data_IF_966573009089
#
_entry.id   IF_966573009089
#
_cell.length_a   1.000
_cell.length_b   1.000
_cell.length_c   1.000
_cell.angle_alpha   90.00
_cell.angle_beta   90.00
_cell.angle_gamma   90.00
#
_symmetry.space_group_name_H-M   'P 1'
#
loop_
_entity.id
_entity.type
_entity.pdbx_description
1 polymer ?
#
# COMPACT_ATOMS: atom_id res chain seq x y z
N UNK A 1 10.78 10.14 -21.72
CA UNK A 1 9.73 10.43 -21.00
C UNK A 1 8.63 10.70 -21.80
N UNK A 2 8.71 11.77 -22.72
CA UNK A 2 7.66 11.97 -23.87
C UNK A 2 6.84 11.00 -24.84
N UNK A 3 8.32 9.66 -24.92
CA UNK A 3 7.25 8.28 -25.76
C UNK A 3 5.99 7.70 -24.59
N UNK A 4 6.38 7.64 -23.05
CA UNK A 4 5.76 6.72 -22.33
C UNK A 4 4.33 8.20 -22.49
N UNK A 5 4.56 9.13 -22.21
CA UNK A 5 3.14 10.03 -21.71
C UNK A 5 2.42 10.07 -23.45
N UNK A 6 2.72 9.80 -24.60
CA UNK A 6 1.97 9.64 -25.51
C UNK A 6 1.78 8.16 -25.18
N UNK A 7 2.18 6.87 -25.44
CA UNK A 7 1.78 5.79 -24.58
C UNK A 7 0.73 5.84 -24.08
N UNK A 8 0.78 6.66 -23.10
CA UNK A 8 -0.88 6.73 -22.34
C UNK A 8 -1.77 7.19 -22.92
N UNK A 9 -1.23 8.44 -23.52
CA UNK A 9 -2.20 9.41 -24.07
C UNK A 9 -3.73 8.56 -24.87
N UNK A 10 -2.73 8.00 -25.39
CA UNK A 10 -2.99 6.72 -26.84
C UNK A 10 -4.05 5.80 -26.05
N UNK A 11 -3.60 5.26 -24.93
CA UNK A 11 -4.39 4.15 -24.27
C UNK A 11 -5.62 4.55 -23.58
N UNK A 12 -5.56 6.54 -22.94
CA UNK A 12 -6.15 6.81 -22.91
C UNK A 12 -7.76 7.30 -23.30
N UNK A 13 -7.39 7.48 -24.63
CA UNK A 13 -8.28 7.58 -25.69
C UNK A 13 -8.72 6.17 -26.42
N UNK A 14 -8.34 5.59 -26.53
CA UNK A 14 -8.36 4.07 -26.37
C UNK A 14 -9.24 3.18 -25.26
N UNK A 15 -9.70 3.53 -24.13
CA UNK A 15 -10.41 3.42 -23.26
C UNK A 15 -11.58 4.49 -23.01
N UNK A 16 -11.43 5.57 -23.44
CA UNK A 16 -12.14 6.43 -23.65
C UNK A 16 -13.24 5.81 -24.63
N UNK A 17 -12.89 5.45 -25.79
CA UNK A 17 -13.53 5.02 -27.18
C UNK A 17 -13.92 3.50 -26.91
N UNK A 18 -13.27 2.63 -26.14
CA UNK A 18 -13.99 1.88 -25.57
C UNK A 18 -15.42 1.55 -24.67
N UNK A 19 -15.44 2.38 -23.60
CA UNK A 19 -16.00 2.81 -22.33
C UNK A 19 -17.56 3.09 -23.38
N UNK A 20 -17.21 3.76 -24.56
CA UNK A 20 -18.48 3.92 -25.61
C UNK A 20 -18.90 3.28 -26.18
N UNK A 21 -18.32 1.27 -25.96
CA UNK A 21 -19.26 0.48 -26.73
C UNK A 21 -20.28 -0.43 -25.84
N UNK A 22 -21.21 -0.43 -26.77
CA UNK A 22 -22.30 -1.40 -26.10
C UNK A 22 -21.86 -2.54 -25.52
N UNK A 23 -20.68 -3.17 -25.87
CA UNK A 23 -20.34 -4.49 -25.97
C UNK A 23 -19.73 -4.58 -24.19
N UNK A 24 -18.96 -3.17 -24.12
CA UNK A 24 -18.15 -2.92 -22.72
C UNK A 24 -19.68 -2.86 -21.34
N UNK A 25 -20.53 -1.73 -22.43
CA UNK A 25 -21.68 -1.34 -21.10
C UNK A 25 -22.21 -2.84 -20.77
N UNK A 26 -22.36 -3.45 -21.57
CA UNK A 26 -23.03 -5.20 -21.15
C UNK A 26 -22.20 -5.88 -20.01
N UNK A 27 -20.79 -5.76 -20.05
CA UNK A 27 -20.87 -6.29 -18.68
C UNK A 27 -19.37 -5.45 -17.36
N UNK A 28 -20.97 -5.25 -16.88
CA UNK A 28 -20.42 -4.40 -15.82
C UNK A 28 -19.06 -4.59 -14.66
N UNK A 29 -18.02 -5.40 -14.75
CA UNK A 29 -16.85 -5.72 -14.17
C UNK A 29 -15.86 -5.06 -15.01
N UNK A 30 -16.02 -5.22 -16.61
CA UNK A 30 -15.07 -4.32 -17.22
C UNK A 30 -15.38 -3.29 -17.72
N UNK A 31 -16.65 -2.59 -17.68
CA UNK A 31 -16.85 -1.55 -17.30
C UNK A 31 -16.37 -0.81 -16.18
N UNK A 32 -16.40 -1.33 -14.88
CA UNK A 32 -16.19 -0.87 -13.90
C UNK A 32 -14.17 -0.57 -13.85
N UNK A 33 -13.75 -1.79 -14.68
CA UNK A 33 -12.43 -1.95 -14.37
C UNK A 33 -11.45 -0.93 -15.37
N UNK A 34 -12.01 -0.79 -16.30
CA UNK A 34 -12.27 -0.11 -17.50
C UNK A 34 -12.29 2.12 -17.15
N UNK A 35 -13.32 1.75 -16.28
CA UNK A 35 -13.81 3.52 -15.96
C UNK A 35 -12.50 3.53 -14.66
N UNK A 36 -12.21 2.89 -13.65
CA UNK A 36 -11.05 2.84 -13.06
C UNK A 36 -9.97 3.39 -13.46
N UNK A 37 -9.70 2.64 -14.70
CA UNK A 37 -8.11 2.74 -15.17
C UNK A 37 -8.33 4.55 -15.82
N UNK A 38 -9.12 4.72 -16.83
CA UNK A 38 -9.56 5.87 -17.12
C UNK A 38 -9.38 7.19 -16.00
N UNK A 39 -10.02 6.71 -15.21
CA UNK A 39 -9.73 7.81 -13.85
C UNK A 39 -8.35 7.75 -13.51
N UNK A 40 -7.72 6.97 -13.11
CA UNK A 40 -6.58 7.18 -13.19
C UNK A 40 -5.91 7.67 -14.23
N UNK A 41 -5.46 7.61 -15.08
CA UNK A 41 -4.69 8.09 -16.17
C UNK A 41 -5.00 9.81 -16.75
N UNK A 42 -6.75 9.76 -16.07
CA UNK A 42 -6.85 11.22 -16.61
C UNK A 42 -6.19 12.40 -15.70
N UNK A 43 -5.71 12.78 -14.80
CA UNK A 43 -5.24 13.60 -14.61
C UNK A 43 -3.67 13.88 -14.54
N UNK A 44 -2.90 12.82 -15.34
CA UNK A 44 -1.43 12.55 -16.27
C UNK A 44 -2.01 13.25 -17.18
N UNK A 45 -3.25 12.67 -18.15
CA UNK A 45 -3.16 13.08 -19.68
C UNK A 45 -3.95 14.54 -19.83
N UNK A 46 -4.73 15.27 -18.70
CA UNK A 46 -4.99 16.71 -18.24
C UNK A 46 -3.59 16.65 -18.62
N UNK A 47 -3.23 16.76 -17.91
CA UNK A 47 -1.53 18.15 -17.37
C UNK A 47 -0.44 17.78 -18.18
N UNK A 48 -0.64 16.46 -19.52
CA UNK A 48 -0.05 16.48 -20.93
C UNK A 48 -0.51 17.57 -21.58
N UNK A 49 -1.47 17.43 -21.66
CA UNK A 49 -2.49 18.21 -22.41
C UNK A 49 -2.25 19.70 -22.64
N UNK A 50 -2.60 20.42 -21.50
CA UNK A 50 -1.72 21.52 -20.64
C UNK A 50 -0.14 22.06 -21.05
N UNK A 51 0.83 20.83 -21.22
CA UNK A 51 2.09 21.14 -21.46
C UNK A 51 2.21 21.40 -22.41
N UNK A 52 1.37 20.25 -23.83
CA UNK A 52 1.36 20.54 -25.13
C UNK A 52 1.28 21.74 -25.69
N UNK A 53 -0.16 22.61 -24.92
CA UNK A 53 -0.60 23.65 -25.47
C UNK A 53 0.59 25.17 -25.24
N UNK A 54 1.07 24.83 -23.96
CA UNK A 54 1.67 25.74 -23.24
C UNK A 54 3.21 25.37 -24.68
N UNK A 55 3.63 24.52 -25.36
CA UNK A 55 4.73 24.59 -25.98
C UNK A 55 4.47 24.87 -27.07
N UNK A 56 2.99 25.06 -27.52
CA UNK A 56 2.26 25.68 -28.93
C UNK A 56 2.66 26.91 -28.64
N UNK A 57 2.05 27.51 -27.13
CA UNK A 57 1.85 28.98 -27.47
C UNK A 57 3.77 29.42 -26.85
N UNK A 58 4.67 28.90 -26.85
CA UNK A 58 5.76 28.90 -26.90
C UNK A 58 6.08 29.47 -28.23
N UNK A 59 5.98 28.28 -28.89
CA UNK A 59 6.39 28.27 -30.60
C UNK A 59 5.52 29.83 -30.91
N UNK A 60 4.92 29.98 -30.55
CA UNK A 60 3.66 31.13 -31.33
C UNK A 60 4.49 32.16 -30.73
N UNK A 61 4.77 32.42 -29.71
CA UNK A 61 5.77 33.68 -29.27
C UNK A 61 7.05 34.11 -29.64
N UNK A 62 7.75 32.36 -29.83
CA UNK A 62 8.94 32.82 -30.24
C UNK A 62 8.63 33.16 -32.19
N UNK A 63 7.92 32.90 -32.48
CA UNK A 63 8.06 33.29 -33.98
C UNK A 63 7.62 35.45 -33.96
N UNK A 64 6.60 35.32 -33.15
CA UNK A 64 6.23 36.79 -32.55
C UNK A 64 7.62 37.78 -32.45
N UNK A 65 8.51 37.11 -31.57
CA UNK A 65 9.53 37.77 -30.95
C UNK A 65 10.89 37.72 -32.69
N UNK A 66 10.38 36.76 -33.30
CA UNK A 66 11.56 37.18 -34.44
C UNK A 66 10.72 37.81 -35.51
N UNK A 67 9.67 38.26 -35.93
CA UNK A 67 9.19 38.02 -36.99
C UNK A 67 8.31 39.69 -36.86
N UNK A 68 8.21 40.79 -35.58
CA UNK A 68 7.09 41.48 -35.23
C UNK A 68 7.81 42.79 -35.13
N UNK A 69 6.74 43.83 -35.38
CA UNK A 69 7.29 45.22 -34.49
C UNK A 69 7.72 45.15 -32.79
N UNK A 70 8.51 46.32 -32.95
CA UNK A 70 9.93 46.61 -31.74
C UNK A 70 8.23 46.35 -30.44
N UNK A 71 7.02 47.07 -30.23
CA UNK A 71 6.38 46.98 -29.24
C UNK A 71 5.63 45.24 -28.84
N UNK A 72 5.66 45.05 -30.35
CA UNK A 72 5.16 43.41 -29.96
C UNK A 72 6.49 42.63 -29.49
N UNK A 73 6.87 42.83 -30.14
CA UNK A 73 8.56 41.83 -29.35
C UNK A 73 8.61 42.19 -28.37
N UNK A 74 8.52 43.21 -27.32
CA UNK A 74 8.80 43.06 -25.80
C UNK A 74 7.59 42.89 -25.15
N UNK A 75 6.36 42.86 -25.17
CA UNK A 75 5.68 42.15 -25.17
C UNK A 75 5.35 40.38 -25.09
N UNK A 76 5.65 40.00 -26.32
CA UNK A 76 5.95 38.18 -26.63
C UNK A 76 6.97 37.94 -26.04
N UNK A 77 8.27 38.66 -25.43
CA UNK A 77 9.06 38.55 -24.50
C UNK A 77 8.87 38.08 -23.44
N UNK A 78 7.83 38.92 -22.49
CA UNK A 78 7.41 39.08 -20.98
C UNK A 78 6.39 37.56 -21.22
N UNK A 79 5.86 37.73 -22.49
CA UNK A 79 4.81 36.15 -23.06
C UNK A 79 5.83 35.01 -22.12
N UNK A 80 6.90 35.03 -23.11
CA UNK A 80 7.55 33.81 -23.51
C UNK A 80 8.21 33.21 -21.97
N UNK A 81 8.88 34.73 -21.08
CA UNK A 81 9.20 34.03 -19.62
C UNK A 81 8.20 33.46 -18.82
N UNK A 82 6.67 33.84 -18.70
CA UNK A 82 5.82 33.43 -18.51
C UNK A 82 5.34 32.17 -18.67
N UNK A 83 5.51 31.42 -19.95
CA UNK A 83 5.20 30.29 -20.48
C UNK A 83 6.48 29.26 -20.14
N UNK A 84 7.62 29.39 -20.11
CA UNK A 84 8.63 29.27 -19.80
C UNK A 84 8.81 28.75 -18.33
N UNK A 85 8.28 29.34 -17.65
CA UNK A 85 7.93 29.35 -15.63
C UNK A 85 7.02 28.14 -15.61
N UNK A 86 6.00 28.41 -16.23
CA UNK A 86 4.51 27.28 -16.68
C UNK A 86 5.16 26.23 -17.48
N UNK A 87 5.95 26.43 -18.41
CA UNK A 87 6.51 24.59 -19.04
C UNK A 87 6.62 24.26 -17.99
N UNK A 88 8.15 24.68 -17.17
CA UNK A 88 9.13 23.80 -16.03
C UNK A 88 7.87 23.33 -14.91
N UNK A 89 6.88 24.52 -14.39
CA UNK A 89 6.38 23.53 -13.52
C UNK A 89 5.13 22.81 -13.71
N UNK A 90 4.86 23.11 -14.99
CA UNK A 90 4.15 21.33 -15.74
C UNK A 90 4.95 20.51 -16.08
N UNK A 91 6.59 20.58 -16.36
CA UNK A 91 7.38 19.09 -16.50
C UNK A 91 7.54 18.38 -15.09
N UNK A 92 7.65 19.32 -13.96
CA UNK A 92 7.83 18.44 -13.03
C UNK A 92 6.48 18.29 -12.03
N UNK A 93 5.24 18.50 -12.25
CA UNK A 93 4.10 18.04 -12.40
C UNK A 93 3.68 16.69 -12.98
N UNK A 94 3.81 16.62 -14.58
CA UNK A 94 3.96 15.58 -15.06
C UNK A 94 4.95 14.46 -14.58
N UNK A 95 6.19 14.52 -13.95
CA UNK A 95 7.31 13.65 -13.12
C UNK A 95 6.81 13.27 -12.60
N UNK A 96 6.29 13.88 -11.38
CA UNK A 96 5.35 13.20 -10.02
C UNK A 96 4.07 12.40 -10.51
N UNK A 97 3.40 13.12 -11.34
CA UNK A 97 2.17 12.21 -12.27
C UNK A 97 2.82 10.59 -12.63
N UNK A 98 4.22 10.53 -13.17
CA UNK A 98 4.58 9.14 -13.85
C UNK A 98 4.93 8.55 -13.01
N UNK A 99 4.98 8.89 -11.56
CA UNK A 99 5.53 8.16 -10.63
C UNK A 99 4.49 7.06 -10.45
N UNK A 100 4.93 5.45 -10.76
CA UNK A 100 3.95 4.08 -11.03
C UNK A 100 3.44 4.42 -9.37
N UNK A 101 2.08 4.57 -8.89
CA UNK A 101 1.01 4.50 -7.78
C UNK A 101 0.94 3.17 -7.33
N UNK A 102 1.20 2.93 -5.93
CA UNK A 102 1.33 1.74 -5.51
C UNK A 102 0.19 1.40 -5.24
N UNK A 103 -0.53 0.20 -5.47
CA UNK A 103 -1.80 -0.59 -5.49
C UNK A 103 -2.39 -0.20 -4.33
N UNK A 104 -1.33 -0.49 -2.95
CA UNK A 104 -2.19 -0.66 -1.98
C UNK A 104 -2.48 1.22 -1.23
N UNK A 105 -1.75 2.23 -1.93
CA UNK A 105 -1.85 3.40 -1.71
C UNK A 105 -3.14 3.95 -0.91
N UNK A 106 -4.10 3.53 -1.86
CA UNK A 106 -5.36 3.62 -1.41
C UNK A 106 -6.30 2.75 0.12
N UNK A 107 -5.70 1.38 0.27
CA UNK A 107 -5.81 0.96 1.19
C UNK A 107 -5.76 1.55 2.02
N UNK A 108 -7.14 0.80 3.29
CA UNK A 108 -6.67 0.86 5.07
C UNK A 108 -5.21 0.59 5.43
N UNK A 109 -5.24 0.27 6.78
CA UNK A 109 -3.53 0.27 7.35
C UNK A 109 -4.02 -0.62 8.58
N UNK A 110 -2.74 -1.70 8.94
CA UNK A 110 -2.96 -2.63 10.18
C UNK A 110 -1.40 -1.80 10.56
N UNK A 111 -1.74 -0.90 11.65
CA UNK A 111 -0.76 -0.47 12.65
C UNK A 111 -0.54 -1.81 13.94
N UNK A 112 0.97 -1.54 13.72
CA UNK A 112 1.63 -2.37 14.68
C UNK A 112 2.70 -1.83 15.20
N UNK A 113 2.40 -1.53 16.72
CA UNK A 113 3.51 -0.85 17.40
C UNK A 113 3.87 -1.74 18.67
N UNK A 114 5.32 -2.21 19.09
CA UNK A 114 5.61 -3.25 19.69
C UNK A 114 6.97 -2.48 20.68
N UNK A 115 6.85 -2.91 21.61
CA UNK A 115 8.17 -2.21 22.54
C UNK A 115 9.34 -3.06 22.31
N UNK A 116 10.55 -2.55 22.42
CA UNK A 116 11.60 -3.39 21.56
C UNK A 116 12.64 -3.44 22.69
N UNK A 117 13.72 -3.26 22.91
CA UNK A 117 14.99 -2.70 23.44
C UNK A 117 14.34 -1.55 24.87
N UNK A 118 14.48 -2.12 26.04
CA UNK A 118 14.49 -0.98 27.33
C UNK A 118 13.18 -1.11 27.94
N UNK A 119 13.00 -2.41 27.46
CA UNK A 119 12.00 -2.61 29.02
C UNK A 119 10.79 -1.94 29.62
N UNK A 120 9.92 -1.15 30.43
CA UNK A 120 9.24 -0.40 30.81
C UNK A 120 8.99 0.77 30.34
N UNK A 121 10.26 1.03 29.71
CA UNK A 121 10.37 2.24 29.28
C UNK A 121 9.91 2.27 27.71
N UNK A 122 10.39 1.65 26.94
CA UNK A 122 10.13 1.12 25.60
C UNK A 122 8.41 1.25 25.69
N UNK A 123 7.69 0.32 26.20
CA UNK A 123 6.25 0.30 26.65
C UNK A 123 5.80 1.50 26.62
N UNK A 124 6.29 2.64 27.87
CA UNK A 124 5.90 4.01 27.51
C UNK A 124 5.75 4.25 26.38
N UNK A 125 6.90 4.13 25.42
CA UNK A 125 7.64 5.06 24.71
C UNK A 125 6.75 4.67 23.22
N UNK A 126 6.41 3.20 23.24
CA UNK A 126 5.11 2.70 22.38
C UNK A 126 3.92 3.16 22.90
N UNK A 127 3.59 3.38 23.84
CA UNK A 127 2.20 3.88 23.70
C UNK A 127 2.16 5.63 23.87
N UNK A 128 3.27 6.39 23.82
CA UNK A 128 3.49 8.20 23.26
C UNK A 128 3.54 7.49 21.63
N UNK A 129 4.15 6.66 21.06
CA UNK A 129 3.53 6.69 19.54
C UNK A 129 2.20 6.42 18.86
N UNK A 130 1.77 5.22 19.84
CA UNK A 130 0.24 4.78 19.47
C UNK A 130 -0.51 6.05 19.53
N UNK A 131 -0.19 6.63 20.72
CA UNK A 131 -0.96 8.28 20.86
C UNK A 131 -1.24 8.99 19.79
N UNK A 132 0.25 9.42 19.23
CA UNK A 132 0.84 10.44 18.67
C UNK A 132 0.24 9.69 17.22
N UNK A 133 0.11 8.75 16.44
CA UNK A 133 -0.40 8.17 15.57
C UNK A 133 -2.13 8.18 15.66
N UNK A 134 -2.72 7.92 16.50
CA UNK A 134 -4.08 7.98 17.20
C UNK A 134 -4.81 9.89 16.66
N UNK A 135 -3.66 10.60 17.26
CA UNK A 135 -4.34 11.74 17.14
C UNK A 135 -3.95 12.32 15.84
N UNK A 136 -3.22 11.97 15.27
CA UNK A 136 -2.70 11.98 13.72
C UNK A 136 -4.01 11.72 12.87
N UNK A 137 -4.45 10.57 13.09
CA UNK A 137 -5.46 9.87 12.71
C UNK A 137 -6.74 10.47 12.29
N UNK A 138 -6.99 10.86 13.89
CA UNK A 138 -8.11 12.03 14.10
C UNK A 138 -8.20 13.39 13.13
N UNK A 139 -6.88 13.83 13.10
CA UNK A 139 -6.87 14.96 12.93
C UNK A 139 -6.83 14.96 11.09
N UNK A 140 -6.36 13.68 10.34
CA UNK A 140 -6.79 13.61 9.00
C UNK A 140 -8.65 12.93 8.96
N UNK A 141 -9.16 13.07 9.98
CA UNK A 141 -10.38 12.68 9.48
C UNK A 141 -10.51 11.18 9.61
N UNK A 142 -9.46 10.10 9.80
CA UNK A 142 -9.16 9.11 9.84
C UNK A 142 -10.32 8.14 10.74
N UNK A 143 -10.73 6.95 10.89
CA UNK A 143 -11.26 6.11 11.73
C UNK A 143 -9.78 5.42 12.24
N UNK A 144 -10.02 5.31 13.95
CA UNK A 144 -8.79 4.43 13.93
C UNK A 144 -9.87 3.54 14.91
N UNK A 145 -9.34 1.57 15.05
CA UNK A 145 -10.01 0.76 15.84
C UNK A 145 -8.87 0.39 16.84
N UNK A 146 -8.87 -0.07 17.11
CA UNK A 146 -7.93 -0.92 18.37
C UNK A 146 -8.39 -2.27 18.07
N UNK A 147 -8.05 -3.29 17.20
CA UNK A 147 -7.97 -4.50 17.41
C UNK A 147 -7.64 -5.80 18.44
N UNK A 148 -6.24 -5.44 19.25
CA UNK A 148 -5.40 -5.97 20.00
C UNK A 148 -4.27 -4.98 20.68
N UNK A 149 -4.72 -5.10 21.71
CA UNK A 149 -3.36 -4.48 22.80
C UNK A 149 -3.40 -5.46 23.94
N UNK A 150 -1.97 -5.47 24.49
CA UNK A 150 -1.00 -5.69 25.32
C UNK A 150 -0.62 -4.72 26.38
N UNK A 151 -0.58 -4.30 27.21
CA UNK A 151 -0.38 -3.52 28.46
C UNK A 151 1.05 -4.15 29.30
N UNK A 152 1.51 -3.49 29.55
CA UNK A 152 2.34 -3.25 30.71
C UNK A 152 1.97 -2.79 32.32
N UNK A 153 2.70 -3.54 33.32
CA UNK A 153 2.54 -3.06 34.73
C UNK A 153 2.61 -2.01 34.79
N UNK A 154 3.31 -1.28 33.95
CA UNK A 154 3.56 0.62 34.27
C UNK A 154 2.71 1.21 33.44
N UNK A 155 1.90 1.16 33.07
CA UNK A 155 0.64 1.82 32.18
C UNK A 155 0.87 2.03 30.90
N UNK A 156 2.14 1.22 30.19
CA UNK A 156 2.55 1.55 28.87
C UNK A 156 2.23 0.38 27.85
N UNK A 157 2.59 0.31 26.76
CA UNK A 157 1.77 -0.87 25.79
C UNK A 157 2.93 -1.08 25.14
N UNK A 158 2.85 -2.88 25.60
CA UNK A 158 3.94 -4.46 25.17
C UNK A 158 3.84 -3.87 23.56
N UNK A 159 2.64 -4.44 23.17
CA UNK A 159 2.26 -4.20 21.88
C UNK A 159 0.57 -3.92 21.75
N UNK A 160 0.40 -2.57 20.38
CA UNK A 160 -1.10 -2.81 20.27
C UNK A 160 -0.73 -2.95 18.61
N UNK A 161 -1.73 -3.49 18.18
CA UNK A 161 -2.51 -3.73 16.56
C UNK A 161 -3.89 -2.83 16.85
N UNK A 162 -3.59 -1.86 15.74
CA UNK A 162 -5.23 -0.91 15.08
C UNK A 162 -5.21 -0.98 13.71
N UNK A 163 -6.68 -0.93 13.31
CA UNK A 163 -6.64 -0.95 12.23
C UNK A 163 -7.26 0.86 11.67
N UNK A 164 -6.74 1.10 10.75
CA UNK A 164 -6.84 2.81 10.59
C UNK A 164 -7.10 2.56 9.19
N UNK A 165 -8.88 3.41 9.22
CA UNK A 165 -9.87 3.47 8.25
C UNK A 165 -9.89 5.05 7.49
N UNK A 166 -9.24 5.04 5.93
CA UNK A 166 -9.60 6.35 5.94
C UNK A 166 -9.54 6.44 4.46
N UNK A 167 -9.06 7.55 3.59
CA UNK A 167 -8.81 7.73 1.92
C UNK A 167 -7.14 7.92 1.88
N UNK A 168 -6.33 7.28 1.67
CA UNK A 168 -5.28 7.32 1.36
C UNK A 168 -4.20 6.88 2.69
N UNK A 169 -4.32 6.50 3.48
CA UNK A 169 -4.42 6.09 4.73
C UNK A 169 -2.43 5.48 4.80
N UNK A 170 -2.59 4.21 3.53
CA UNK A 170 -0.87 3.91 3.28
C UNK A 170 -0.48 4.58 2.63
N UNK A 171 -1.20 5.09 1.77
CA UNK A 171 0.47 6.16 1.01
C UNK A 171 0.82 7.30 2.04
N UNK A 172 0.46 7.55 3.28
CA UNK A 172 1.03 8.45 4.09
C UNK A 172 1.87 7.55 5.45
N UNK A 173 1.24 6.78 5.79
CA UNK A 173 1.72 5.79 7.05
C UNK A 173 2.75 5.02 6.15
N UNK A 174 2.90 4.46 4.92
CA UNK A 174 3.82 3.30 4.54
C UNK A 174 5.63 3.42 4.88
N UNK A 175 5.70 5.10 5.17
CA UNK A 175 7.37 4.97 5.22
C UNK A 175 7.68 5.44 6.96
N UNK A 176 6.50 5.21 7.50
CA UNK A 176 6.44 5.50 9.58
C UNK A 176 6.96 4.05 9.79
N UNK A 177 7.54 2.73 8.98
CA UNK A 177 7.63 2.01 9.56
C UNK A 177 8.95 1.61 10.05
N UNK A 178 9.66 1.01 10.64
CA UNK A 178 11.02 0.53 11.20
C UNK A 178 10.96 0.75 12.66
N UNK A 179 12.54 0.56 13.04
CA UNK A 179 12.72 0.98 14.23
C UNK A 179 12.66 2.61 15.15
N UNK A 180 11.76 2.93 16.12
CA UNK A 180 11.90 4.17 16.36
C UNK A 180 12.53 4.10 18.01
N UNK A 181 13.39 5.06 18.00
CA UNK A 181 14.44 5.50 18.96
C UNK A 181 14.17 6.57 20.15
N UNK A 182 13.69 5.95 21.32
CA UNK A 182 13.86 7.37 22.64
C UNK A 182 15.01 7.68 23.07
N UNK A 183 15.36 8.70 23.64
CA UNK A 183 16.00 9.05 24.17
C UNK A 183 15.71 10.65 25.49
N UNK A 184 15.04 9.65 26.63
CA UNK A 184 14.86 10.74 27.74
C UNK A 184 15.03 9.88 29.10
N UNK A 185 15.12 10.63 30.60
CA UNK A 185 14.90 10.54 31.52
C UNK A 185 13.42 9.43 31.65
N UNK A 186 13.44 8.04 32.35
CA UNK A 186 12.22 7.45 32.23
C UNK A 186 11.71 8.14 33.37
N UNK A 187 10.47 8.06 32.97
CA UNK A 187 9.79 7.98 34.22
C UNK A 187 10.20 7.48 35.84
N UNK A 188 10.34 5.60 35.28
CA UNK A 188 10.29 5.25 36.45
C UNK A 188 12.24 4.92 37.12
N UNK A 189 13.12 6.13 36.53
CA UNK A 189 14.51 6.14 36.95
C UNK A 189 14.66 7.33 37.88
N UNK A 190 14.84 6.70 38.73
CA UNK A 190 15.48 7.63 40.21
C UNK A 190 16.76 8.20 40.30
N UNK A 191 17.54 7.88 39.39
CA UNK A 191 19.18 8.42 39.13
C UNK A 191 19.09 9.58 38.20
N UNK A 192 18.10 10.29 37.13
CA UNK A 192 18.26 11.35 36.30
C UNK A 192 18.84 10.99 35.06
N UNK A 193 19.22 9.49 34.81
CA UNK A 193 19.78 9.06 34.18
C UNK A 193 19.16 8.71 32.48
N UNK A 194 19.56 9.27 31.45
CA UNK A 194 19.31 9.55 30.49
C UNK A 194 19.17 7.68 29.79
N UNK A 195 18.34 7.22 29.02
CA UNK A 195 17.89 5.74 28.22
C UNK A 195 17.50 6.12 27.38
N UNK A 196 18.50 5.30 26.93
CA UNK A 196 17.89 5.12 25.35
C UNK A 196 17.31 3.40 24.75
N UNK A 197 15.55 4.08 24.52
CA UNK A 197 15.08 2.99 24.04
C UNK A 197 14.11 2.84 22.76
N UNK A 198 13.77 1.25 22.91
CA UNK A 198 13.37 1.40 21.15
C UNK A 198 12.13 0.57 20.93
N UNK A 199 10.83 1.30 20.20
CA UNK A 199 10.10 0.46 20.11
C UNK A 199 9.89 0.40 18.12
N UNK A 200 8.94 -0.62 17.94
CA UNK A 200 9.27 -0.88 16.45
C UNK A 200 7.40 -0.51 15.81
N UNK A 201 7.55 -0.01 14.67
CA UNK A 201 6.58 0.16 14.19
C UNK A 201 6.71 -0.66 12.68
N UNK A 202 5.42 -1.31 12.57
CA UNK A 202 4.81 -1.72 11.57
C UNK A 202 3.84 -1.56 10.78
N UNK A 203 3.76 -0.85 9.28
CA UNK A 203 2.61 -0.71 8.65
C UNK A 203 2.32 -1.37 7.62
N UNK A 204 1.06 -2.23 8.00
CA UNK A 204 0.58 -3.59 6.47
C UNK A 204 -0.74 -2.70 6.38
N UNK A 205 -0.88 -2.70 4.60
CA UNK A 205 -1.79 -2.73 4.13
C UNK A 205 -2.90 -3.87 4.42
N UNK A 206 -4.25 -3.37 4.66
CA UNK A 206 -5.17 -4.31 4.77
C UNK A 206 -5.65 -5.42 3.74
N UNK A 207 -5.29 -6.83 4.40
CA UNK A 207 -5.67 -7.46 3.37
C UNK A 207 -7.28 -7.84 2.83
N UNK A 208 -7.00 -7.57 1.02
CA UNK A 208 -8.23 -8.35 1.13
C UNK A 208 -9.14 -9.43 1.00
N UNK A 209 -10.02 -9.84 1.79
CA UNK A 209 -10.89 -11.33 1.42
C UNK A 209 -10.67 -12.13 0.18
N UNK A 210 -10.25 -13.18 0.70
CA UNK A 210 -9.85 -14.16 -0.22
C UNK A 210 -11.35 -15.13 -0.30
N UNK A 211 -11.75 -15.25 -2.01
CA UNK A 211 -12.63 -15.31 -2.57
C UNK A 211 -12.54 -16.37 -3.40
N UNK A 212 -12.61 -17.66 -3.27
CA UNK A 212 -11.69 -19.14 -4.25
C UNK A 212 -13.41 -18.91 -5.16
N UNK A 213 -12.92 -19.21 -6.56
CA UNK A 213 -13.78 -19.41 -7.60
C UNK A 213 -13.15 -20.62 -8.10
N UNK A 214 -13.58 -21.46 -8.02
CA UNK A 214 -13.17 -22.68 -8.75
C UNK A 214 -14.07 -22.94 -10.06
N UNK A 215 -13.04 -23.28 -10.66
CA UNK A 215 -13.71 -23.80 -12.55
C UNK A 215 -13.82 -24.88 -12.49
N UNK A 216 -14.79 -25.75 -13.14
CA UNK A 216 -14.44 -26.97 -13.47
C UNK A 216 -13.49 -27.22 -14.23
N UNK A 217 -12.87 -26.60 -15.20
CA UNK A 217 -11.76 -26.71 -16.22
C UNK A 217 -11.42 -26.72 -15.80
N UNK A 218 -10.92 -26.43 -14.28
CA UNK A 218 -9.25 -26.92 -13.77
C UNK A 218 -9.48 -28.06 -12.39
N UNK A 219 -10.42 -28.47 -12.75
CA UNK A 219 -10.75 -30.14 -12.27
C UNK A 219 -10.72 -31.38 -12.84
N UNK A 220 -10.10 -32.44 -12.24
CA UNK A 220 -9.87 -33.75 -12.74
C UNK A 220 -11.10 -34.76 -11.53
N UNK A 221 -12.04 -35.27 -12.22
CA UNK A 221 -12.95 -35.85 -11.23
C UNK A 221 -12.77 -37.60 -12.05
N UNK A 222 -12.15 -37.92 -11.09
CA UNK A 222 -12.24 -39.60 -11.30
C UNK A 222 -13.29 -40.09 -9.90
N UNK A 223 -13.23 -41.26 -10.51
CA UNK A 223 -14.62 -42.09 -9.62
C UNK A 223 -14.14 -43.68 -9.64
N UNK A 224 -13.96 -44.30 -8.80
CA UNK A 224 -13.46 -45.33 -8.00
C UNK A 224 -14.25 -45.86 -7.36
N UNK A 225 -14.34 -47.38 -7.02
CA UNK A 225 -15.29 -48.25 -6.12
C UNK A 225 -14.63 -48.27 -4.22
N UNK A 226 -15.82 -47.45 -3.65
CA UNK A 226 -15.38 -47.17 -2.31
C UNK A 226 -14.21 -48.30 -1.73
N UNK A 227 -13.40 -47.89 -0.84
CA UNK A 227 -12.64 -49.51 -0.02
C UNK A 227 -13.38 -49.41 1.69
N UNK A 228 -13.55 -50.71 1.67
CA UNK A 228 -14.16 -50.85 3.27
C UNK A 228 -14.61 -52.26 2.98
N UNK A 229 -15.40 -52.96 4.46
CA UNK A 229 -16.25 -54.47 4.47
C UNK A 229 -17.65 -54.31 3.53
N UNK A 230 -17.86 -54.57 2.79
CA UNK A 230 -18.81 -54.66 1.96
C UNK A 230 -18.95 -55.33 0.77
N UNK A 231 -20.36 -55.94 0.75
CA UNK A 231 -20.82 -56.75 0.00
C UNK A 231 -21.05 -56.47 -1.81
N UNK A 232 -21.65 -56.67 -2.74
CA UNK A 232 -21.28 -56.83 -4.45
C UNK A 232 -21.58 -54.88 -4.38
N UNK A 233 -22.46 -54.41 -3.65
CA UNK A 233 -22.88 -52.49 -3.83
C UNK A 233 -21.29 -51.94 -3.60
N UNK A 234 -20.46 -52.30 -3.11
CA UNK A 234 -18.74 -52.01 -2.51
C UNK A 234 -18.07 -51.86 -3.84
N UNK A 235 -18.19 -52.98 -4.55
CA UNK A 235 -16.73 -53.59 -4.99
C UNK A 235 -17.65 -52.79 -6.76
N UNK A 236 -19.19 -52.67 -7.24
CA UNK A 236 -19.33 -52.90 -8.08
C UNK A 236 -19.63 -51.06 -8.51
N UNK A 237 -20.07 -50.70 -7.54
CA UNK A 237 -20.70 -49.11 -7.98
C UNK A 237 -19.54 -47.87 -7.60
N UNK A 238 -19.41 -47.81 -8.39
CA UNK A 238 -17.96 -46.04 -8.38
C UNK A 238 -18.96 -44.98 -7.60
N UNK A 239 -19.26 -45.58 -6.37
CA UNK A 239 -19.73 -44.31 -5.59
C UNK A 239 -18.97 -43.05 -5.11
N UNK A 240 -17.24 -43.55 -5.00
CA UNK A 240 -16.38 -42.92 -4.62
C UNK A 240 -15.82 -42.19 -5.56
N UNK A 241 -15.54 -41.08 -4.99
CA UNK A 241 -15.17 -39.44 -5.85
C UNK A 241 -13.75 -39.06 -5.49
N UNK A 242 -13.05 -38.87 -6.38
CA UNK A 242 -11.79 -38.33 -6.75
C UNK A 242 -11.47 -36.82 -6.99
N UNK A 243 -11.50 -35.71 -6.63
CA UNK A 243 -11.04 -34.47 -7.17
C UNK A 243 -9.87 -34.24 -7.13
N UNK A 244 -9.04 -33.48 -8.26
CA UNK A 244 -7.97 -32.87 -8.36
C UNK A 244 -7.97 -31.70 -8.40
N UNK A 245 -7.23 -30.87 -8.30
CA UNK A 245 -7.29 -29.29 -8.74
C UNK A 245 -6.12 -29.03 -9.44
N UNK A 246 -6.28 -29.38 -10.86
CA UNK A 246 -5.02 -29.29 -11.52
C UNK A 246 -3.89 -28.28 -11.31
N UNK A 247 -4.15 -26.68 -11.32
CA UNK A 247 -3.07 -25.76 -10.78
C UNK A 247 -2.83 -26.26 -9.55
N UNK A 248 -3.39 -26.24 -8.84
CA UNK A 248 -2.50 -26.80 -6.94
C UNK A 248 -1.95 -28.28 -6.80
N UNK A 249 -2.35 -28.72 -7.66
CA UNK A 249 -2.46 -30.62 -7.42
C UNK A 249 -2.50 -30.83 -6.13
N UNK A 250 -3.73 -30.09 -5.53
CA UNK A 250 -4.56 -30.82 -4.25
C UNK A 250 -5.26 -31.76 -4.60
N UNK A 251 -5.37 -32.59 -4.03
CA UNK A 251 -6.57 -33.79 -4.02
C UNK A 251 -7.45 -34.36 -3.04
N UNK A 252 -8.27 -34.48 -2.64
CA UNK A 252 -9.82 -34.60 -2.15
C UNK A 252 -10.22 -35.57 -2.54
N UNK A 253 -10.86 -36.78 -1.70
CA UNK A 253 -11.36 -38.12 -2.02
C UNK A 253 -12.07 -38.60 -0.92
N UNK A 254 -13.53 -38.86 -1.65
CA UNK A 254 -14.43 -39.26 -0.36
C UNK A 254 -15.55 -40.08 -1.09
N UNK A 255 -15.52 -40.80 0.20
CA UNK A 255 -16.49 -42.00 -0.22
C UNK A 255 -17.20 -42.76 0.88
N UNK A 256 -17.87 -41.81 1.52
CA UNK A 256 -18.51 -41.90 2.74
C UNK A 256 -20.24 -42.49 2.22
N UNK A 257 -20.95 -41.54 1.34
CA UNK A 257 -22.17 -41.77 0.97
C UNK A 257 -22.23 -42.98 0.04
N UNK A 258 -23.29 -43.78 -0.25
CA UNK A 258 -23.44 -44.50 -1.18
C UNK A 258 -23.52 -43.94 -2.55
N UNK A 259 -23.77 -42.81 -2.41
CA UNK A 259 -24.27 -41.67 -4.19
C UNK A 259 -22.86 -41.24 -4.20
N UNK A 260 -22.57 -41.43 -5.49
CA UNK A 260 -21.61 -40.41 -6.46
C UNK A 260 -21.78 -38.79 -6.03
N UNK A 261 -23.12 -38.57 -6.54
CA UNK A 261 -23.24 -36.97 -6.12
C UNK A 261 -23.37 -36.45 -5.22
N UNK A 262 -23.25 -37.04 -4.42
CA UNK A 262 -23.24 -36.34 -2.76
C UNK A 262 -22.00 -36.45 -2.53
N UNK A 263 -20.95 -37.84 -2.73
CA UNK A 263 -19.43 -37.39 -2.44
C UNK A 263 -19.03 -36.32 -3.11
N UNK A 264 -19.42 -36.41 -4.52
CA UNK A 264 -18.75 -35.39 -5.31
C UNK A 264 -18.86 -34.04 -4.77
N UNK A 265 -20.07 -33.30 -4.29
CA UNK A 265 -20.78 -32.25 -3.66
C UNK A 265 -20.00 -32.38 -2.05
N UNK A 266 -19.44 -33.58 -1.27
CA UNK A 266 -18.93 -33.09 0.10
C UNK A 266 -17.39 -33.33 -0.42
N UNK A 267 -16.65 -33.48 -1.79
CA UNK A 267 -15.21 -33.64 -2.25
C UNK A 267 -15.56 -32.03 -2.51
N UNK A 268 -16.31 -31.33 -3.18
CA UNK A 268 -15.92 -29.85 -3.72
C UNK A 268 -16.08 -29.05 -2.65
N UNK A 269 -16.98 -29.42 -1.23
CA UNK A 269 -16.99 -28.53 0.01
C UNK A 269 -15.63 -28.85 0.66
N UNK A 270 -14.64 -29.89 0.79
CA UNK A 270 -13.85 -30.20 1.33
C UNK A 270 -12.56 -29.38 0.59
N UNK A 271 -12.90 -29.10 -0.79
CA UNK A 271 -11.69 -28.91 -2.05
C UNK A 271 -11.71 -27.44 -1.70
N UNK A 272 -12.94 -26.47 -1.47
CA UNK A 272 -13.24 -25.35 -1.35
C UNK A 272 -12.06 -24.91 -0.03
N UNK A 273 -12.56 -25.85 0.78
CA UNK A 273 -11.50 -25.61 2.54
C UNK A 273 -10.26 -25.46 2.22
N UNK A 274 -10.04 -26.22 1.68
CA UNK A 274 -8.07 -26.55 1.52
C UNK A 274 -7.74 -25.53 1.04
N UNK A 275 -8.09 -25.35 -0.19
CA UNK A 275 -7.74 -23.81 -1.15
C UNK A 275 -8.01 -22.61 -0.45
N UNK A 276 -8.76 -22.50 0.20
CA UNK A 276 -9.57 -21.54 1.02
C UNK A 276 -7.97 -21.14 2.29
N UNK A 277 -8.12 -22.38 2.84
CA UNK A 277 -6.65 -22.59 3.61
C UNK A 277 -5.54 -21.98 3.29
N UNK A 278 -4.84 -23.30 2.26
CA UNK A 278 -3.67 -22.52 1.63
C UNK A 278 -3.58 -21.44 0.88
N UNK A 279 -4.69 -20.22 0.86
CA UNK A 279 -4.87 -19.13 0.33
C UNK A 279 -4.60 -18.38 1.31
N UNK A 280 -5.11 -18.35 2.12
CA UNK A 280 -4.91 -17.88 3.22
C UNK A 280 -3.55 -18.14 3.62
N UNK A 281 -2.75 -19.05 3.85
CA UNK A 281 -1.31 -19.19 4.62
C UNK A 281 -0.21 -18.81 3.53
N UNK A 282 -0.48 -18.69 2.42
CA UNK A 282 0.47 -17.75 1.75
C UNK A 282 0.47 -16.02 1.95
N UNK A 283 -0.92 -15.53 2.18
CA UNK A 283 -1.11 -14.13 2.30
C UNK A 283 -0.65 -14.27 3.63
N UNK A 284 -0.68 -14.96 4.84
CA UNK A 284 -0.21 -14.47 6.44
C UNK A 284 1.31 -14.99 6.28
N UNK A 285 1.82 -15.78 5.45
CA UNK A 285 3.98 -16.09 5.03
C UNK A 285 4.05 -14.75 4.24
N UNK A 286 2.84 -13.94 3.67
CA UNK A 286 3.39 -12.81 2.81
C UNK A 286 3.49 -11.87 3.62
N UNK A 287 2.76 -11.36 3.92
CA UNK A 287 2.27 -10.52 5.62
C UNK A 287 3.01 -10.64 6.54
N UNK A 288 3.57 -11.97 7.18
CA UNK A 288 4.98 -11.90 7.93
C UNK A 288 6.14 -11.88 7.58
N UNK A 289 6.57 -11.84 6.25
CA UNK A 289 7.62 -11.88 5.68
C UNK A 289 7.94 -10.04 5.20
N UNK A 290 6.76 -9.48 4.71
CA UNK A 290 6.27 -7.91 4.97
C UNK A 290 7.02 -7.37 6.31
N UNK A 291 6.23 -7.28 7.18
CA UNK A 291 6.34 -7.16 8.43
C UNK A 291 7.67 -7.72 9.30
N UNK A 292 8.64 -8.49 8.75
CA UNK A 292 9.85 -9.06 9.34
C UNK A 292 10.41 -7.92 8.55
N UNK A 293 10.39 -7.67 7.14
CA UNK A 293 10.95 -6.75 6.50
C UNK A 293 11.53 -5.52 6.91
N UNK A 294 10.34 -5.14 8.06
CA UNK A 294 9.94 -3.46 7.89
C UNK A 294 10.50 -3.28 9.40
N UNK A 295 10.10 -4.12 10.62
CA UNK A 295 10.99 -4.33 11.88
C UNK A 295 11.87 -4.83 12.21
N UNK A 296 12.68 -5.27 11.15
CA UNK A 296 14.41 -6.03 11.64
C UNK A 296 14.24 -6.71 12.97
N UNK A 297 15.48 -6.62 13.67
CA UNK A 297 15.62 -7.42 14.70
C UNK A 297 15.08 -6.20 15.85
N UNK A 298 14.37 -5.04 15.75
CA UNK A 298 14.18 -4.13 16.69
C UNK A 298 15.44 -3.97 17.39
N UNK A 299 16.75 -3.96 17.03
CA UNK A 299 17.78 -3.36 17.87
C UNK A 299 17.88 -2.18 17.78
N UNK A 300 18.99 -1.10 19.07
CA UNK A 300 18.77 0.21 18.41
C UNK A 300 19.99 0.92 17.63
N UNK A 301 20.38 -0.09 17.04
CA UNK A 301 21.57 0.42 15.45
C UNK A 301 20.50 0.49 14.69
N UNK A 302 19.81 -0.73 14.28
CA UNK A 302 18.38 -0.33 13.57
C UNK A 302 17.51 1.01 13.12
N UNK A 303 17.74 1.63 13.92
CA UNK A 303 16.97 3.11 14.33
C UNK A 303 16.70 3.55 12.87
N UNK A 304 15.08 3.48 12.21
CA UNK A 304 14.90 4.68 11.41
C UNK A 304 14.94 6.79 12.00
N UNK A 305 14.57 6.60 12.79
CA UNK A 305 14.00 7.86 14.17
C UNK A 305 14.48 8.07 15.03
N UNK A 306 15.08 9.05 15.68
CA UNK A 306 15.60 9.38 17.22
C UNK A 306 14.54 10.83 17.21
N UNK A 307 13.83 10.43 18.81
CA UNK A 307 12.68 11.24 19.43
C UNK A 307 14.31 11.62 20.65
N UNK A 308 14.82 12.31 20.84
CA UNK A 308 15.90 13.10 21.66
C UNK A 308 15.14 14.22 22.81
N UNK A 309 14.43 13.90 23.88
CA UNK A 309 13.59 14.76 24.46
C UNK A 309 15.09 15.59 25.17
N UNK A 310 15.91 15.82 25.95
CA UNK A 310 17.06 16.40 26.13
C UNK A 310 17.35 17.94 25.14
N UNK A 311 17.01 17.52 24.10
CA UNK A 311 17.43 18.64 22.98
C UNK A 311 16.28 18.97 22.40
N UNK A 312 14.79 18.15 22.45
CA UNK A 312 13.31 18.65 21.95
C UNK A 312 13.91 18.36 20.42
N UNK A 313 14.52 17.61 19.97
CA UNK A 313 14.97 17.03 18.47
C UNK A 313 13.97 15.49 18.21
N UNK A 314 13.64 15.87 16.96
CA UNK A 314 13.55 14.79 15.93
C UNK A 314 14.27 14.27 15.18
N UNK A 315 15.06 13.58 14.28
CA UNK A 315 16.20 12.92 13.82
C UNK A 315 15.55 12.14 12.93
N UNK A 316 15.01 11.79 11.56
CA UNK A 316 14.80 10.68 10.78
C UNK A 316 16.74 10.81 10.03
N UNK A 317 16.53 9.60 10.16
CA UNK A 317 18.00 8.59 9.84
C UNK A 317 18.22 8.57 8.51
N UNK A 318 17.04 8.13 7.65
CA UNK A 318 16.60 7.87 6.20
C UNK A 318 17.46 9.18 5.13
N UNK A 319 16.65 9.94 5.93
CA UNK A 319 16.83 11.41 4.86
C UNK A 319 17.43 12.56 5.68
N UNK A 320 18.20 12.37 6.71
CA UNK A 320 19.01 13.13 7.84
C UNK A 320 18.03 14.54 7.45
N UNK A 321 16.99 14.29 7.75
CA UNK A 321 16.06 15.24 8.12
C UNK A 321 15.65 15.54 10.00
N UNK A 322 16.36 17.22 10.04
CA UNK A 322 15.86 16.95 11.69
C UNK A 322 15.14 18.30 11.53
N UNK A 323 14.03 17.95 12.86
CA UNK A 323 13.23 19.02 13.58
C UNK A 323 13.11 19.29 14.96
N UNK A 324 12.32 20.19 15.41
CA UNK A 324 12.62 20.99 16.56
C UNK A 324 11.53 20.28 17.02
N UNK A 325 10.27 20.09 16.73
CA UNK A 325 8.49 20.51 17.54
C UNK A 325 8.66 19.39 17.88
N UNK A 326 9.68 18.25 18.45
CA UNK A 326 9.05 17.33 18.95
C UNK A 326 7.91 17.11 19.91
N UNK A 327 7.39 17.79 20.27
CA UNK A 327 5.97 17.79 21.91
C UNK A 327 5.35 18.26 20.32
N UNK A 328 4.92 19.09 19.38
CA UNK A 328 3.90 19.16 18.63
C UNK A 328 3.49 17.57 17.64
N UNK A 329 5.11 16.96 17.68
CA UNK A 329 4.89 15.78 16.96
C UNK A 329 4.09 14.70 17.31
N UNK A 330 4.47 14.75 19.27
CA UNK A 330 4.24 13.54 19.70
C UNK A 330 2.61 14.10 19.89
N UNK A 331 2.44 15.41 20.19
CA UNK A 331 0.95 15.78 20.16
C UNK A 331 -0.23 15.60 18.77
N UNK A 332 0.32 14.45 17.87
CA UNK A 332 -0.45 14.19 16.77
C UNK A 332 -0.22 15.33 15.28
N UNK A 333 1.00 15.93 15.42
CA UNK A 333 1.20 16.82 14.05
C UNK A 333 2.56 16.22 13.60
N UNK A 334 3.21 14.45 13.24
CA UNK A 334 3.94 14.28 12.33
C UNK A 334 4.39 14.73 10.68
N UNK A 335 2.94 15.68 10.60
CA UNK A 335 2.59 15.65 8.70
C UNK A 335 4.44 16.46 8.23
N UNK A 336 4.68 16.99 8.64
CA UNK A 336 6.17 17.52 7.94
C UNK A 336 7.03 16.68 7.69
N UNK A 337 6.98 15.43 8.27
CA UNK A 337 8.00 14.36 8.59
C UNK A 337 7.65 13.47 7.68
N UNK A 338 6.18 13.26 7.93
CA UNK A 338 5.54 12.59 6.82
C UNK A 338 6.03 12.86 5.40
N UNK A 339 5.26 14.11 4.83
CA UNK A 339 5.77 14.95 3.86
C UNK A 339 7.34 15.01 2.92
N UNK A 340 8.21 15.12 4.03
CA UNK A 340 9.72 15.14 3.74
C UNK A 340 10.20 13.77 3.30
N UNK A 341 9.75 12.74 4.15
CA UNK A 341 10.15 11.24 3.64
C UNK A 341 9.17 10.91 2.26
N UNK A 342 7.65 11.22 2.19
CA UNK A 342 7.20 11.12 1.13
C UNK A 342 7.72 11.59 -0.66
N UNK A 343 8.34 12.81 0.28
CA UNK A 343 8.89 13.58 -1.68
C UNK A 343 10.65 13.37 -1.71
N UNK A 344 10.94 12.36 -0.64
CA UNK A 344 12.32 11.72 -0.81
C UNK A 344 12.17 10.90 -1.35
N UNK A 345 11.25 9.90 -1.14
CA UNK A 345 11.13 7.90 -1.74
C UNK A 345 10.62 8.55 -3.48
N UNK A 346 9.69 9.78 -3.26
CA UNK A 346 8.65 9.81 -4.52
C UNK A 346 10.35 10.20 -6.12
N UNK A 347 11.59 11.17 -5.37
CA UNK A 347 12.36 11.93 -5.68
C UNK A 347 13.28 10.46 -6.07
N UNK A 348 13.50 9.32 -5.13
CA UNK A 348 14.47 7.85 -5.68
C UNK A 348 13.32 7.60 -6.42
N UNK A 349 12.23 7.38 -6.66
CA UNK A 349 11.65 6.10 -7.76
C UNK A 349 11.58 7.16 -8.75
N UNK A 350 11.47 8.48 -8.76
CA UNK A 350 11.88 9.36 -10.15
C UNK A 350 13.02 9.33 -11.05
N UNK A 351 14.02 8.79 -10.20
CA UNK A 351 15.37 8.93 -10.75
C UNK A 351 15.59 7.51 -10.99
N UNK A 352 14.78 6.51 -10.88
CA UNK A 352 14.86 4.59 -11.20
C UNK A 352 14.27 4.77 -12.51
N UNK A 353 12.85 5.82 -12.44
CA UNK A 353 12.07 5.30 -13.53
C UNK A 353 12.83 5.92 -15.11
N UNK A 354 13.56 6.72 -14.45
CA UNK A 354 14.72 7.63 -15.36
C UNK A 354 15.58 6.81 -15.63
N UNK A 355 16.65 5.88 -15.37
CA UNK A 355 17.48 5.58 -15.25
C UNK A 355 17.69 4.53 -16.78
N UNK A 356 16.10 3.99 -16.60
CA UNK A 356 15.63 3.05 -17.32
C UNK A 356 15.03 3.29 -19.04
#
# INVERSE_FOLDING_TARGET
>A
MFDKLLSVENKYDELMTKLGTSEVQADAAEYRRSAKTLSELEPLVQKFREYKGVEQDIKGAEELVNGADADMRDLAREELKTLEVRREALLQDLKILLIPKDPNDEKNVILEIRAGTGGDEAALFAGDLFRMYSRYAERQGWRIEVMSSSESGTGGLKEVIASIEGRGVYSRLKYESGVHRVQRVPATEASGRIHTSTATVAVLPEAEDVDIQINEKDLRIDTFCSSGPGGQSVNTTYSAVRLTHIPTGVVVSQQDEKSQIKNRAKAMKVLRARLYEMEMRKQQEAMAKERRGQVGTGERAEKVRTYNFPQSRITDHRINFTTHRLHDVLEGDPGELIDQLTTFYNAEKLKEATTV
#
